data_IF_294762905766
#
_entry.id   IF_294762905766
#
_cell.length_a   1.000
_cell.length_b   1.000
_cell.length_c   1.000
_cell.angle_alpha   90.00
_cell.angle_beta   90.00
_cell.angle_gamma   90.00
#
_symmetry.space_group_name_H-M   'P 1'
#
loop_
_entity.id
_entity.type
_entity.pdbx_description
1 polymer ?
#
# COMPACT_ATOMS: atom_id res chain seq x y z
N UNK A 1 -14.24 -33.34 25.86
CA UNK A 1 -14.12 -31.77 26.50
C UNK A 1 -12.90 -31.51 26.43
N UNK A 2 -12.23 -30.12 26.31
CA UNK A 2 -12.76 -29.33 25.10
C UNK A 2 -11.64 -28.36 24.71
N UNK A 3 -11.64 -28.38 23.43
CA UNK A 3 -11.15 -27.75 22.79
C UNK A 3 -11.15 -26.14 22.04
N UNK A 4 -10.58 -24.59 22.91
CA UNK A 4 -10.38 -23.86 22.21
C UNK A 4 -8.43 -23.43 22.00
N UNK A 5 -9.19 -21.97 20.22
CA UNK A 5 -7.89 -22.11 20.03
C UNK A 5 -6.99 -20.96 20.96
N UNK A 6 -5.09 -21.17 20.37
CA UNK A 6 -4.73 -20.07 20.15
C UNK A 6 -4.85 -19.34 18.93
N UNK A 7 -4.00 -17.93 18.30
CA UNK A 7 -2.94 -17.47 18.69
C UNK A 7 -3.05 -15.97 19.10
N UNK A 8 -2.12 -15.43 19.74
CA UNK A 8 -1.47 -14.23 19.47
C UNK A 8 -0.23 -13.67 19.08
N UNK A 9 -0.34 -13.31 17.60
CA UNK A 9 0.86 -13.14 16.91
C UNK A 9 1.20 -11.49 16.33
N UNK A 10 0.63 -10.76 16.83
CA UNK A 10 1.02 -9.09 16.84
C UNK A 10 2.06 -8.64 16.79
N UNK A 11 3.13 -8.72 15.10
CA UNK A 11 4.25 -7.80 15.26
C UNK A 11 3.69 -6.31 14.55
N UNK A 12 4.88 -5.37 14.40
CA UNK A 12 4.62 -4.81 14.04
C UNK A 12 5.66 -4.34 13.06
N UNK A 13 5.72 -3.72 11.96
CA UNK A 13 7.31 -4.03 10.54
C UNK A 13 6.63 -2.65 9.65
N UNK A 14 7.30 -1.84 9.64
CA UNK A 14 7.31 -1.09 8.10
C UNK A 14 8.99 -1.78 7.13
N UNK A 15 8.41 -1.90 6.23
CA UNK A 15 9.33 -2.04 5.14
C UNK A 15 10.00 -1.50 3.74
N UNK A 16 10.72 -1.31 3.70
CA UNK A 16 11.12 -1.04 2.16
C UNK A 16 11.66 -2.16 1.23
N UNK A 17 10.54 -2.67 0.33
CA UNK A 17 11.07 -3.69 -0.45
C UNK A 17 11.17 -2.60 -1.71
N UNK A 18 12.36 -3.62 -2.45
CA UNK A 18 12.82 -2.79 -3.39
C UNK A 18 13.05 -4.26 -4.47
N UNK A 19 13.25 -3.89 -5.64
CA UNK A 19 13.87 -5.21 -7.05
C UNK A 19 15.06 -5.10 -6.95
N UNK A 20 16.52 -5.65 -6.73
CA UNK A 20 17.75 -5.63 -7.40
C UNK A 20 17.55 -6.25 -9.07
N UNK A 21 17.56 -5.20 -10.20
CA UNK A 21 17.81 -5.79 -11.04
C UNK A 21 19.06 -6.30 -11.34
N UNK A 22 19.47 -7.51 -11.42
CA UNK A 22 20.54 -8.36 -12.31
C UNK A 22 20.70 -7.60 -13.68
N UNK A 23 21.71 -7.66 -13.54
CA UNK A 23 22.02 -7.07 -15.42
C UNK A 23 21.63 -7.66 -16.37
N UNK A 24 21.08 -7.51 -17.49
CA UNK A 24 20.39 -8.53 -18.68
C UNK A 24 19.73 -7.55 -19.54
N UNK A 25 20.77 -6.57 -19.37
CA UNK A 25 21.33 -5.49 -21.52
C UNK A 25 19.74 -5.26 -22.09
N UNK A 26 20.58 -4.30 -23.11
CA UNK A 26 19.37 -4.07 -24.31
C UNK A 26 18.24 -4.74 -25.13
N UNK A 27 17.17 -4.59 -24.71
CA UNK A 27 16.04 -4.45 -26.01
C UNK A 27 14.62 -4.07 -25.30
N UNK A 28 14.18 -3.20 -25.55
CA UNK A 28 12.74 -3.26 -25.96
C UNK A 28 12.52 -1.32 -26.07
N UNK A 29 13.47 -0.48 -27.11
CA UNK A 29 12.93 0.54 -27.97
C UNK A 29 12.92 0.60 -28.87
N UNK A 30 11.29 -0.02 -29.20
CA UNK A 30 10.98 -0.36 -30.85
C UNK A 30 9.55 -0.52 -30.74
N UNK A 31 8.44 0.49 -31.33
CA UNK A 31 7.23 -0.24 -31.36
C UNK A 31 6.36 0.60 -30.90
N UNK A 32 6.33 1.58 -30.48
CA UNK A 32 4.83 2.50 -30.20
C UNK A 32 4.85 3.64 -31.59
N UNK A 33 3.80 3.12 -32.85
CA UNK A 33 3.68 3.86 -33.92
C UNK A 33 2.07 3.98 -33.86
N UNK A 34 1.63 5.20 -33.59
CA UNK A 34 -0.11 5.54 -33.19
C UNK A 34 -0.80 5.60 -34.22
N UNK A 35 -1.29 5.11 -34.70
CA UNK A 35 -2.23 4.53 -36.04
C UNK A 35 -3.81 5.42 -35.33
N UNK A 36 -4.47 6.23 -35.79
CA UNK A 36 -6.17 6.84 -35.75
C UNK A 36 -6.12 7.66 -36.70
N UNK A 37 -7.58 6.99 -37.53
CA UNK A 37 -8.24 8.17 -38.20
C UNK A 37 -9.88 7.92 -38.26
N UNK A 38 -10.43 9.07 -38.66
CA UNK A 38 -11.77 8.84 -39.01
C UNK A 38 -12.54 8.85 -40.58
N UNK A 39 -13.35 8.23 -40.94
CA UNK A 39 -13.32 8.19 -42.31
C UNK A 39 -14.79 7.86 -42.68
N UNK A 40 -15.79 7.72 -43.70
CA UNK A 40 -17.27 8.05 -43.74
C UNK A 40 -17.23 7.41 -45.50
N UNK A 41 -18.31 7.06 -45.97
CA UNK A 41 -19.15 7.14 -47.14
C UNK A 41 -19.83 5.69 -47.93
N UNK A 42 -20.87 5.28 -47.57
CA UNK A 42 -21.72 5.14 -48.69
C UNK A 42 -21.65 4.95 -50.12
N UNK A 43 -21.84 3.48 -50.65
CA UNK A 43 -23.16 2.65 -51.00
C UNK A 43 -23.27 2.99 -52.61
N UNK A 44 -23.63 2.12 -53.47
CA UNK A 44 -24.99 0.80 -53.27
C UNK A 44 -25.12 -0.20 -53.72
N UNK A 45 -25.83 -0.97 -54.08
CA UNK A 45 -27.65 -1.16 -54.60
C UNK A 45 -27.62 -2.74 -54.62
N UNK A 46 -28.91 -3.54 -54.81
CA UNK A 46 -29.82 -4.34 -55.05
C UNK A 46 -29.11 -5.95 -54.67
N UNK A 47 -30.33 -6.77 -54.63
CA UNK A 47 -31.48 -7.17 -54.83
C UNK A 47 -32.34 -7.74 -54.30
N UNK A 48 -33.61 -8.43 -54.07
CA UNK A 48 -34.29 -9.19 -53.60
C UNK A 48 -34.77 -10.09 -54.37
N UNK A 49 -34.48 -11.69 -53.03
CA UNK A 49 -35.39 -12.67 -53.51
C UNK A 49 -34.80 -14.14 -52.86
N UNK A 50 -35.42 -14.82 -51.98
CA UNK A 50 -36.98 -15.20 -51.48
C UNK A 50 -37.66 -16.48 -51.81
N UNK A 51 -36.97 -17.38 -51.48
CA UNK A 51 -37.64 -19.09 -51.34
C UNK A 51 -37.39 -19.54 -50.14
N UNK A 52 -38.23 -20.71 -49.88
CA UNK A 52 -37.74 -21.85 -48.52
C UNK A 52 -37.74 -23.19 -49.59
N UNK A 53 -36.47 -23.60 -48.97
CA UNK A 53 -37.26 -25.17 -49.42
C UNK A 53 -36.28 -26.23 -48.49
N UNK A 54 -36.30 -27.64 -47.73
CA UNK A 54 -36.45 -27.62 -47.06
C UNK A 54 -34.47 -28.58 -47.29
N UNK A 55 -33.94 -28.17 -45.99
CA UNK A 55 -32.31 -28.37 -45.79
C UNK A 55 -32.47 -30.20 -45.39
N UNK A 56 -31.02 -30.62 -45.98
CA UNK A 56 -30.35 -32.02 -46.23
C UNK A 56 -29.33 -31.87 -45.44
N UNK A 57 -29.07 -32.52 -43.96
CA UNK A 57 -27.74 -32.15 -43.19
C UNK A 57 -26.87 -32.91 -43.83
N UNK A 58 -26.21 -32.62 -44.56
CA UNK A 58 -24.49 -32.74 -44.58
C UNK A 58 -23.62 -32.73 -43.31
N UNK A 59 -23.22 -33.94 -43.41
CA UNK A 59 -22.07 -34.48 -42.37
C UNK A 59 -21.01 -33.66 -42.69
N UNK A 60 -20.79 -32.44 -42.45
CA UNK A 60 -19.07 -32.58 -42.79
C UNK A 60 -18.06 -32.55 -41.88
N UNK A 61 -17.59 -33.32 -41.36
CA UNK A 61 -16.68 -33.59 -40.65
C UNK A 61 -16.21 -33.13 -40.36
N UNK A 62 -15.54 -32.28 -39.56
CA UNK A 62 -14.45 -31.12 -39.15
C UNK A 62 -13.53 -32.09 -38.70
N UNK A 63 -12.12 -32.05 -39.66
CA UNK A 63 -11.09 -32.35 -38.48
C UNK A 63 -10.46 -31.30 -38.36
N UNK A 64 -10.59 -31.19 -37.33
CA UNK A 64 -9.39 -30.17 -36.56
C UNK A 64 -7.69 -30.20 -36.41
N UNK A 65 -7.55 -29.71 -37.61
CA UNK A 65 -6.08 -29.40 -37.80
C UNK A 65 -5.15 -29.06 -36.78
N UNK A 66 -4.34 -30.08 -35.91
CA UNK A 66 -3.59 -29.52 -34.82
C UNK A 66 -2.39 -28.59 -35.41
N UNK A 67 -3.20 -27.23 -35.26
CA UNK A 67 -2.18 -26.27 -35.51
C UNK A 67 -1.51 -26.23 -34.31
N UNK A 68 0.10 -26.79 -34.17
CA UNK A 68 0.22 -27.11 -33.00
C UNK A 68 0.22 -25.09 -32.36
N UNK A 69 -0.67 -25.13 -31.48
CA UNK A 69 -0.45 -24.23 -29.81
C UNK A 69 1.26 -24.28 -29.98
N UNK A 70 1.75 -23.24 -30.26
CA UNK A 70 3.26 -23.22 -29.63
C UNK A 70 2.71 -22.34 -28.25
N UNK A 71 2.64 -22.95 -27.45
CA UNK A 71 2.14 -22.83 -25.93
C UNK A 71 3.75 -21.80 -25.05
N UNK A 72 3.66 -21.06 -26.27
CA UNK A 72 4.53 -19.80 -25.63
C UNK A 72 4.04 -19.09 -24.44
N UNK A 73 4.10 -19.23 -23.41
CA UNK A 73 4.03 -18.79 -22.30
C UNK A 73 4.90 -18.00 -22.03
N UNK A 74 5.09 -16.72 -22.29
CA UNK A 74 5.97 -15.59 -22.25
C UNK A 74 6.44 -15.99 -20.59
N UNK A 75 8.06 -16.38 -20.55
CA UNK A 75 8.28 -16.20 -19.24
C UNK A 75 8.45 -14.74 -18.53
N UNK A 76 7.49 -14.31 -17.63
CA UNK A 76 7.58 -13.52 -16.98
C UNK A 76 8.18 -13.81 -15.97
N UNK A 77 9.40 -14.02 -15.89
CA UNK A 77 10.66 -13.90 -15.61
C UNK A 77 10.27 -12.60 -14.17
N UNK A 78 9.81 -13.06 -13.17
CA UNK A 78 9.22 -12.41 -12.22
C UNK A 78 10.21 -11.70 -11.32
N UNK A 79 10.11 -10.67 -11.40
CA UNK A 79 11.09 -9.90 -10.22
C UNK A 79 11.30 -9.89 -9.04
N UNK A 80 11.75 -10.33 -8.52
CA UNK A 80 12.10 -11.17 -6.67
C UNK A 80 12.40 -9.72 -7.19
N UNK A 81 11.19 -9.32 -4.90
CA UNK A 81 10.90 -8.81 -4.39
C UNK A 81 11.99 -8.78 -2.84
N UNK A 82 12.46 -7.81 -2.50
CA UNK A 82 13.47 -8.06 -1.28
C UNK A 82 13.13 -6.99 -0.42
N UNK A 83 13.56 -7.15 0.80
CA UNK A 83 13.37 -6.12 2.18
C UNK A 83 14.57 -5.81 1.89
N UNK A 84 14.77 -4.78 1.42
CA UNK A 84 15.91 -3.85 1.91
C UNK A 84 16.07 -3.01 2.97
N UNK A 85 14.99 -2.80 3.63
CA UNK A 85 15.28 -1.92 5.00
C UNK A 85 13.88 -1.84 5.74
N UNK A 86 14.13 -1.78 7.26
CA UNK A 86 13.13 -1.74 7.73
C UNK A 86 12.72 -0.64 9.37
N UNK A 87 11.79 -0.69 9.30
CA UNK A 87 11.33 0.50 10.28
C UNK A 87 10.19 -0.05 11.55
N UNK A 88 10.12 0.99 12.59
CA UNK A 88 9.06 0.57 13.43
C UNK A 88 9.04 1.70 14.35
N UNK A 89 7.48 1.64 14.73
CA UNK A 89 7.36 2.71 16.25
C UNK A 89 6.33 1.61 16.66
N UNK A 90 6.87 1.83 18.21
CA UNK A 90 5.91 0.38 19.15
C UNK A 90 5.98 1.10 20.15
N UNK A 91 5.44 0.19 20.98
CA UNK A 91 5.31 0.13 22.46
C UNK A 91 6.44 -0.93 22.96
N UNK A 92 7.19 -1.57 22.26
CA UNK A 92 8.21 -1.75 22.53
C UNK A 92 9.96 -1.77 22.08
N UNK A 93 9.88 -0.06 21.60
CA UNK A 93 10.81 0.58 20.74
C UNK A 93 10.44 0.75 19.23
N UNK A 94 11.54 2.00 19.13
CA UNK A 94 11.21 2.69 17.92
C UNK A 94 12.13 2.30 16.85
N UNK A 95 13.72 1.48 17.09
CA UNK A 95 14.52 0.98 16.21
C UNK A 95 14.22 -0.73 16.23
N UNK A 96 14.04 -1.24 15.05
CA UNK A 96 14.34 -2.47 14.75
C UNK A 96 14.99 -3.25 15.81
N UNK A 97 16.12 -2.78 15.62
CA UNK A 97 17.08 -3.65 17.03
C UNK A 97 16.63 -3.65 18.54
N UNK A 98 16.70 -2.30 18.66
CA UNK A 98 15.27 -2.12 19.86
C UNK A 98 14.70 -3.17 20.62
N UNK A 99 13.21 -3.09 18.85
CA UNK A 99 12.23 -3.87 19.07
C UNK A 99 12.49 -5.40 19.13
N UNK A 100 13.47 -5.53 18.23
CA UNK A 100 13.61 -7.16 18.08
C UNK A 100 14.33 -7.65 19.82
N UNK A 101 15.01 -6.88 20.02
CA UNK A 101 15.86 -7.80 21.52
C UNK A 101 15.12 -7.73 22.45
N UNK A 102 14.04 -6.31 22.51
CA UNK A 102 12.97 -6.80 23.37
C UNK A 102 12.26 -7.68 23.68
N UNK A 103 11.66 -8.08 22.46
CA UNK A 103 10.67 -9.22 21.83
C UNK A 103 11.66 -10.54 22.13
N UNK A 104 12.62 -10.68 22.20
CA UNK A 104 13.56 -11.73 22.66
C UNK A 104 13.45 -11.99 23.94
N UNK A 105 13.55 -10.83 24.81
CA UNK A 105 13.64 -10.69 26.32
C UNK A 105 12.27 -11.06 27.04
N UNK A 106 11.49 -11.00 26.05
CA UNK A 106 10.38 -11.23 26.60
C UNK A 106 9.38 -9.97 27.26
N UNK A 107 10.18 -8.70 27.02
CA UNK A 107 9.36 -7.96 27.70
C UNK A 107 7.43 -7.41 26.98
N UNK A 108 7.26 -6.63 28.05
CA UNK A 108 5.38 -6.22 27.21
C UNK A 108 5.75 -4.48 27.43
N UNK A 109 4.97 -4.54 26.29
CA UNK A 109 4.75 -2.91 26.04
C UNK A 109 3.09 -2.49 26.63
N UNK A 110 2.67 -3.75 27.00
CA UNK A 110 1.19 -3.41 27.70
C UNK A 110 1.27 -2.91 29.41
N UNK A 111 1.14 -1.35 29.42
CA UNK A 111 1.06 -1.08 30.49
C UNK A 111 -0.46 -0.53 31.02
N UNK A 112 -0.91 0.59 32.15
CA UNK A 112 -1.90 0.84 32.05
C UNK A 112 -1.76 2.54 31.29
N UNK A 113 -3.46 2.82 30.59
CA UNK A 113 -3.37 3.77 29.63
C UNK A 113 -3.04 5.38 30.63
N UNK A 114 -2.13 6.05 30.34
CA UNK A 114 -1.64 7.35 30.48
C UNK A 114 -2.25 8.32 29.75
N UNK A 115 -2.80 7.70 27.95
CA UNK A 115 -3.43 8.85 27.36
C UNK A 115 -4.43 10.08 27.95
N UNK A 116 -5.44 8.96 28.55
CA UNK A 116 -6.80 9.76 29.20
C UNK A 116 -7.35 9.74 30.40
N UNK A 117 -8.06 9.82 30.95
CA UNK A 117 -8.37 8.94 32.09
C UNK A 117 -9.52 7.83 31.98
N UNK A 118 -8.96 7.14 31.92
CA UNK A 118 -9.98 5.62 32.34
C UNK A 118 -10.77 4.88 33.26
N UNK A 119 -10.17 5.76 34.35
CA UNK A 119 -10.98 5.44 35.36
C UNK A 119 -12.66 5.26 35.71
N UNK A 120 -13.40 5.16 34.46
CA UNK A 120 -14.53 4.91 34.58
C UNK A 120 -14.82 3.46 34.15
N UNK A 121 -13.61 3.20 33.08
CA UNK A 121 -14.03 1.96 31.81
C UNK A 121 -13.43 0.83 32.59
N UNK A 122 -13.91 -0.54 31.60
CA UNK A 122 -13.85 -1.92 32.55
C UNK A 122 -12.41 -2.40 31.62
N UNK A 123 -11.67 -1.60 30.41
CA UNK A 123 -10.25 -1.69 30.34
C UNK A 123 -9.46 -0.94 30.26
N UNK A 124 -8.28 -0.91 31.18
CA UNK A 124 -7.45 0.71 31.40
C UNK A 124 -6.01 -0.02 31.33
N UNK A 125 -5.81 -0.45 30.86
CA UNK A 125 -4.29 -1.14 29.62
C UNK A 125 -4.40 -1.07 28.33
N UNK A 126 -3.38 -0.34 27.75
CA UNK A 126 -2.92 -0.66 26.52
C UNK A 126 -1.43 -0.89 25.77
N UNK A 127 -1.20 -1.19 24.79
CA UNK A 127 -0.25 -0.97 24.28
C UNK A 127 0.21 0.45 23.57
N UNK A 128 0.74 1.37 24.62
CA UNK A 128 0.99 2.84 24.57
C UNK A 128 2.15 2.78 23.97
N UNK A 129 2.63 3.49 22.90
CA UNK A 129 3.61 4.27 22.00
C UNK A 129 4.30 5.10 23.33
N UNK A 130 5.05 4.83 24.27
CA UNK A 130 5.64 6.43 24.92
C UNK A 130 6.85 6.55 24.33
N UNK A 131 7.24 8.00 24.74
CA UNK A 131 8.27 8.58 24.41
C UNK A 131 8.68 8.65 22.71
N UNK A 132 7.36 8.93 22.05
CA UNK A 132 7.71 8.89 20.99
C UNK A 132 8.09 11.07 19.86
N UNK A 133 8.70 10.89 19.39
CA UNK A 133 9.31 12.48 18.95
C UNK A 133 9.12 12.45 17.37
N UNK A 134 8.62 13.20 17.11
CA UNK A 134 8.80 13.45 15.28
C UNK A 134 9.72 14.02 15.00
N UNK A 135 10.65 14.74 16.08
CA UNK A 135 11.85 15.68 15.25
C UNK A 135 12.95 15.29 14.71
N UNK A 136 12.90 16.17 13.46
CA UNK A 136 13.84 15.69 11.99
C UNK A 136 12.78 14.55 11.31
N UNK A 137 11.83 14.48 11.82
CA UNK A 137 11.28 12.96 10.69
C UNK A 137 9.81 13.63 9.91
N UNK A 138 9.25 14.74 10.61
CA UNK A 138 8.18 15.80 10.46
C UNK A 138 8.26 16.98 10.05
N UNK A 139 7.84 17.95 9.44
CA UNK A 139 7.52 19.52 9.77
C UNK A 139 7.07 20.07 10.86
N UNK A 140 7.46 20.53 11.72
CA UNK A 140 6.55 20.60 12.99
C UNK A 140 5.46 21.47 12.71
N UNK A 141 5.10 21.82 12.07
CA UNK A 141 3.57 23.02 11.32
C UNK A 141 2.68 21.72 10.90
N UNK A 142 3.05 20.68 10.54
CA UNK A 142 2.09 19.73 10.10
C UNK A 142 2.60 18.23 11.21
N UNK A 143 3.04 18.00 11.87
CA UNK A 143 2.92 16.97 12.84
C UNK A 143 1.87 17.47 13.98
N UNK A 144 2.05 18.97 14.52
CA UNK A 144 1.01 19.61 15.27
C UNK A 144 -1.14 19.52 14.57
N UNK A 145 -0.82 18.89 13.60
CA UNK A 145 -2.22 19.05 12.90
C UNK A 145 -2.68 17.40 12.45
N UNK A 146 -1.50 16.87 12.21
CA UNK A 146 -2.07 15.53 11.85
C UNK A 146 -2.45 14.71 13.42
N UNK A 147 -3.50 13.63 12.99
CA UNK A 147 -3.75 12.64 14.06
C UNK A 147 -2.14 12.00 14.67
N UNK A 148 -2.02 11.44 15.42
CA UNK A 148 -0.55 10.21 15.77
C UNK A 148 -0.51 9.28 14.76
N UNK A 149 -1.61 8.41 14.50
CA UNK A 149 -1.22 7.50 13.50
C UNK A 149 -0.86 8.13 12.10
N UNK A 150 -0.69 9.02 11.43
CA UNK A 150 0.30 9.40 10.85
C UNK A 150 1.84 9.83 10.95
N UNK A 151 1.85 10.29 12.11
CA UNK A 151 2.97 10.59 13.23
C UNK A 151 4.01 9.23 13.10
N UNK A 152 3.37 8.33 13.37
CA UNK A 152 4.16 7.19 13.57
C UNK A 152 4.69 6.45 12.37
N UNK A 153 3.49 6.61 11.29
CA UNK A 153 3.83 6.23 9.77
C UNK A 153 4.71 6.63 9.31
N UNK A 154 4.72 8.51 8.97
CA UNK A 154 6.24 9.16 8.30
C UNK A 154 7.19 8.70 9.05
N UNK A 155 7.04 8.60 10.11
CA UNK A 155 8.27 8.32 11.08
C UNK A 155 9.04 6.73 10.83
N UNK A 156 8.50 5.82 11.07
CA UNK A 156 8.86 4.65 10.63
C UNK A 156 9.27 4.05 9.23
N UNK A 157 8.36 5.11 8.17
CA UNK A 157 9.00 4.68 6.87
C UNK A 157 10.09 5.76 6.44
N UNK A 158 10.53 6.62 6.86
CA UNK A 158 12.18 7.18 6.63
C UNK A 158 12.99 6.79 7.61
N UNK A 159 13.12 5.67 8.50
CA UNK A 159 13.43 4.88 9.56
C UNK A 159 13.64 3.72 8.57
N UNK A 160 12.66 3.16 7.91
CA UNK A 160 13.07 2.11 6.74
C UNK A 160 13.55 2.31 5.16
N UNK A 161 13.70 3.60 5.28
CA UNK A 161 14.93 4.33 3.94
C UNK A 161 16.04 4.27 4.58
N UNK A 162 15.96 5.21 5.37
CA UNK A 162 17.76 5.18 5.94
C UNK A 162 17.86 3.73 6.64
N UNK A 163 17.50 2.65 7.16
CA UNK A 163 17.73 1.37 7.82
C UNK A 163 18.37 0.51 6.28
N UNK A 164 17.74 1.05 4.99
CA UNK A 164 17.63 0.38 3.75
C UNK A 164 19.00 0.88 2.95
N UNK A 165 19.55 2.08 3.97
CA UNK A 165 20.63 2.41 2.76
C UNK A 165 20.20 3.57 1.53
N UNK A 166 19.07 4.27 2.05
CA UNK A 166 18.34 5.24 0.91
C UNK A 166 19.32 6.25 1.64
N UNK A 167 20.15 6.96 0.95
CA UNK A 167 20.88 8.46 1.47
C UNK A 167 20.31 9.55 0.68
N UNK A 168 20.45 11.08 0.63
CA UNK A 168 20.04 11.95 -0.21
C UNK A 168 20.40 11.70 -1.91
N UNK A 169 21.67 11.54 -1.76
CA UNK A 169 22.12 11.50 -3.23
C UNK A 169 21.16 9.91 -4.31
N UNK A 170 21.07 8.93 -3.53
CA UNK A 170 20.02 7.62 -3.83
C UNK A 170 18.55 8.19 -3.96
N UNK A 171 18.31 9.29 -3.06
CA UNK A 171 16.82 9.37 -3.16
C UNK A 171 17.11 10.84 -4.51
N UNK A 172 18.01 11.21 -5.06
CA UNK A 172 18.01 11.82 -5.86
C UNK A 172 18.40 11.22 -7.93
N UNK A 173 19.14 10.16 -7.40
CA UNK A 173 19.30 9.02 -8.86
C UNK A 173 17.66 8.39 -8.74
N UNK A 174 17.04 8.16 -8.21
CA UNK A 174 16.08 7.35 -7.97
C UNK A 174 14.84 7.96 -8.65
N UNK A 175 14.29 6.74 -9.99
CA UNK A 175 13.02 7.32 -10.74
C UNK A 175 11.69 7.08 -9.98
N UNK A 176 11.35 8.48 -9.54
CA UNK A 176 10.17 9.25 -8.52
C UNK A 176 9.21 8.32 -9.20
N UNK A 177 9.21 8.59 -10.49
CA UNK A 177 8.10 7.88 -11.10
C UNK A 177 7.48 6.22 -10.82
N UNK A 178 8.53 5.65 -10.55
CA UNK A 178 9.16 4.22 -10.06
C UNK A 178 8.79 3.95 -8.56
N UNK A 179 8.97 4.40 -8.11
CA UNK A 179 8.91 4.61 -6.56
C UNK A 179 7.45 4.91 -6.17
N UNK A 180 6.99 3.69 -5.11
CA UNK A 180 5.51 3.73 -4.53
C UNK A 180 5.33 3.40 -3.25
N UNK A 181 3.88 3.92 -2.77
CA UNK A 181 4.12 4.26 -1.16
C UNK A 181 2.75 3.28 -0.99
N UNK A 182 2.51 2.29 -0.11
CA UNK A 182 0.96 1.77 0.00
C UNK A 182 1.26 1.41 1.66
N UNK A 183 0.33 2.33 2.17
CA UNK A 183 0.27 2.20 3.67
C UNK A 183 -1.47 2.05 3.93
N UNK A 184 -1.42 0.91 4.99
CA UNK A 184 -2.39 1.00 5.33
C UNK A 184 -2.94 1.63 6.40
N UNK A 185 -4.28 1.21 7.09
CA UNK A 185 -5.06 1.64 8.43
C UNK A 185 -6.22 1.07 8.68
N UNK A 186 -6.44 0.21 9.36
CA UNK A 186 -7.90 0.18 9.74
C UNK A 186 -8.93 1.29 10.48
N UNK A 187 -8.25 1.93 10.98
CA UNK A 187 -9.91 2.70 11.54
C UNK A 187 -9.15 4.55 11.30
N UNK A 188 -7.71 4.87 10.90
CA UNK A 188 -7.23 6.09 10.57
C UNK A 188 -7.24 7.11 11.47
N UNK A 189 -7.47 7.99 11.03
CA UNK A 189 -7.86 9.44 12.09
C UNK A 189 -8.91 9.66 13.69
N UNK A 190 -8.49 8.73 14.02
CA UNK A 190 -10.07 8.77 15.28
C UNK A 190 -9.84 9.65 15.96
N UNK A 191 -8.88 10.13 16.46
CA UNK A 191 -8.54 11.10 17.28
C UNK A 191 -8.98 12.15 16.84
N UNK A 192 -9.02 13.10 15.34
CA UNK A 192 -9.03 13.79 14.67
C UNK A 192 -10.20 13.88 14.51
N UNK A 193 -10.97 12.35 14.44
CA UNK A 193 -12.51 12.34 13.88
C UNK A 193 -13.52 12.84 15.42
N UNK A 194 -13.29 12.37 16.45
CA UNK A 194 -13.65 12.49 17.59
C UNK A 194 -13.62 14.10 17.78
N UNK A 195 -12.10 14.55 17.83
CA UNK A 195 -12.51 15.84 18.03
C UNK A 195 -13.09 16.53 17.42
N UNK A 196 -12.87 16.51 15.74
CA UNK A 196 -14.47 16.98 14.68
C UNK A 196 -15.71 16.75 15.09
N UNK A 197 -16.08 15.71 16.04
CA UNK A 197 -17.66 15.80 16.52
C UNK A 197 -17.55 16.23 17.57
N UNK A 198 -16.94 16.86 18.70
CA UNK A 198 -16.86 17.60 19.41
C UNK A 198 -16.94 19.10 19.31
N UNK A 199 -15.91 19.49 18.29
CA UNK A 199 -16.22 20.72 17.77
C UNK A 199 -17.58 20.60 16.74
N UNK A 200 -18.24 20.14 16.18
CA UNK A 200 -19.57 20.27 15.60
C UNK A 200 -20.82 20.30 16.50
N UNK A 201 -20.48 19.58 18.12
CA UNK A 201 -21.43 19.89 19.10
C UNK A 201 -21.81 21.70 19.28
N UNK A 202 -20.79 22.29 19.28
CA UNK A 202 -20.15 23.32 19.48
C UNK A 202 -20.92 24.60 18.49
N UNK A 203 -20.10 24.48 17.28
CA UNK A 203 -20.64 24.94 16.08
C UNK A 203 -20.14 24.20 14.68
N UNK A 204 -20.45 23.90 13.65
CA UNK A 204 -20.25 24.00 12.16
C UNK A 204 -19.13 24.61 11.75
N UNK A 205 -19.15 26.07 12.57
CA UNK A 205 -17.43 26.69 11.95
C UNK A 205 -16.48 26.48 13.34
N UNK A 206 -16.77 25.69 13.85
CA UNK A 206 -15.69 25.09 14.95
C UNK A 206 -14.86 23.97 14.19
N UNK A 207 -15.59 23.04 13.38
CA UNK A 207 -14.87 22.39 13.15
C UNK A 207 -12.84 22.31 11.90
N UNK A 208 -12.62 21.39 12.30
CA UNK A 208 -11.63 21.67 11.87
C UNK A 208 -11.21 21.48 10.23
N UNK A 209 -11.01 22.43 9.61
CA UNK A 209 -11.42 22.06 8.00
C UNK A 209 -10.29 21.01 7.18
N UNK A 210 -9.56 20.42 8.23
CA UNK A 210 -8.40 19.21 7.85
C UNK A 210 -8.78 17.98 8.54
N UNK A 211 -9.89 18.21 9.08
CA UNK A 211 -10.88 17.02 9.74
C UNK A 211 -10.76 15.69 8.80
N UNK A 212 -11.39 15.97 7.77
CA UNK A 212 -11.50 14.66 6.80
C UNK A 212 -10.36 14.47 6.16
N UNK A 213 -9.41 15.12 5.83
CA UNK A 213 -8.08 14.66 5.41
C UNK A 213 -7.44 14.09 6.03
N UNK A 214 -7.24 14.78 7.63
CA UNK A 214 -6.45 13.93 8.43
C UNK A 214 -7.21 12.72 9.49
N UNK A 215 -8.88 12.31 8.85
CA UNK A 215 -9.34 10.94 9.57
C UNK A 215 -9.34 9.84 8.19
N UNK A 216 -8.79 10.05 7.41
CA UNK A 216 -8.71 8.97 6.10
C UNK A 216 -7.95 8.42 6.29
N UNK A 217 -8.23 6.69 5.98
CA UNK A 217 -6.79 6.05 6.46
C UNK A 217 -6.09 6.11 5.22
N UNK A 218 -5.69 6.80 3.97
CA UNK A 218 -5.27 6.68 2.94
C UNK A 218 -4.26 7.92 3.11
N UNK A 219 -4.28 8.99 4.18
CA UNK A 219 -3.68 10.27 4.31
C UNK A 219 -2.08 9.85 4.66
N UNK A 220 -1.64 8.93 5.58
CA UNK A 220 -0.46 8.51 5.65
C UNK A 220 0.58 8.18 4.78
N UNK A 221 0.04 7.76 3.37
CA UNK A 221 0.49 6.87 2.25
C UNK A 221 0.21 8.59 1.42
N UNK A 222 -0.42 9.57 1.36
CA UNK A 222 -0.61 10.43 0.74
C UNK A 222 0.61 11.72 1.24
N UNK A 223 0.66 12.16 2.50
CA UNK A 223 1.54 12.46 2.92
C UNK A 223 3.13 11.99 2.71
N UNK A 224 3.72 10.99 3.08
CA UNK A 224 4.85 10.30 3.14
C UNK A 224 4.92 10.27 1.77
N UNK A 225 3.94 9.87 0.36
CA UNK A 225 4.25 9.93 -0.96
C UNK A 225 4.76 11.93 -1.27
N UNK A 226 4.06 12.61 -1.00
CA UNK A 226 4.22 13.68 -1.24
C UNK A 226 5.57 14.81 -0.79
N UNK A 227 6.02 14.49 1.01
CA UNK A 227 7.20 14.60 1.38
C UNK A 227 8.81 14.02 0.83
N UNK A 228 8.55 12.72 0.34
CA UNK A 228 9.34 11.86 -0.42
C UNK A 228 9.42 12.54 -1.89
N UNK A 229 8.62 12.62 -2.63
CA UNK A 229 8.31 13.44 -4.17
C UNK A 229 8.14 12.11 -4.71
N UNK A 230 7.22 10.80 -4.18
CA UNK A 230 6.82 9.69 -5.14
C UNK A 230 6.07 9.36 -6.08
N UNK A 231 6.14 9.14 -7.06
CA UNK A 231 5.04 9.39 -8.40
C UNK A 231 4.51 8.16 -8.83
N UNK A 232 4.30 7.20 -8.40
CA UNK A 232 4.54 5.57 -8.28
C UNK A 232 2.97 5.57 -7.88
N UNK A 233 2.66 4.30 -7.55
CA UNK A 233 1.45 3.70 -7.27
C UNK A 233 1.24 4.35 -5.61
N UNK A 234 0.39 4.87 -5.34
CA UNK A 234 0.18 5.59 -4.05
C UNK A 234 -1.78 5.10 -3.70
N UNK A 235 -1.56 4.55 -2.72
CA UNK A 235 -2.94 4.04 -1.96
C UNK A 235 -3.07 3.76 -0.83
N UNK A 236 -4.24 3.41 -0.66
CA UNK A 236 -4.39 2.94 1.00
C UNK A 236 -5.04 1.76 1.04
N UNK A 237 -4.90 0.22 1.75
CA UNK A 237 -5.69 -0.61 1.53
C UNK A 237 -6.26 -0.76 3.44
N UNK A 238 -7.29 -1.04 3.34
CA UNK A 238 -7.95 -0.97 5.18
C UNK A 238 -8.97 -2.46 5.20
N UNK A 239 -8.23 -3.37 5.55
CA UNK A 239 -9.00 -4.66 6.15
C UNK A 239 -8.89 -5.47 7.50
N UNK A 240 -8.93 -4.00 8.33
CA UNK A 240 -8.90 -4.27 9.63
C UNK A 240 -7.47 -4.96 10.23
N UNK A 241 -7.69 -5.69 11.13
CA UNK A 241 -5.98 -6.35 11.33
C UNK A 241 -5.17 -7.29 10.34
N UNK A 242 -5.86 -7.52 9.22
CA UNK A 242 -4.99 -7.86 7.47
C UNK A 242 -4.39 -6.98 6.89
N UNK A 243 -4.79 -5.63 7.18
CA UNK A 243 -4.60 -4.44 6.50
C UNK A 243 -2.94 -4.39 5.87
N UNK A 244 -2.24 -4.19 7.21
CA UNK A 244 -0.31 -4.51 6.80
C UNK A 244 0.01 -5.82 5.77
N UNK A 245 -1.01 -6.90 5.91
CA UNK A 245 -0.67 -8.17 5.05
C UNK A 245 -0.58 -7.81 3.47
N UNK A 246 -2.48 -7.17 3.61
CA UNK A 246 -2.81 -6.89 2.07
C UNK A 246 -1.63 -5.63 1.78
N UNK A 247 -0.98 -4.87 2.09
CA UNK A 247 -0.48 -3.64 1.88
C UNK A 247 0.99 -4.20 1.35
N UNK A 248 1.82 -4.88 2.12
CA UNK A 248 2.78 -5.89 1.66
C UNK A 248 2.45 -6.94 0.10
N UNK A 249 1.66 -7.46 0.50
CA UNK A 249 1.17 -8.20 -0.66
C UNK A 249 0.81 -7.84 -2.40
N UNK A 250 -0.12 -6.73 -2.18
CA UNK A 250 0.06 -5.71 -3.05
C UNK A 250 1.13 -4.62 -3.39
N UNK A 251 1.92 -4.38 -2.86
CA UNK A 251 3.27 -3.77 -3.30
C UNK A 251 4.38 -4.79 -3.49
N UNK A 252 4.34 -6.20 -3.18
CA UNK A 252 5.28 -7.43 -3.55
C UNK A 252 4.74 -7.36 -5.33
N UNK A 253 3.24 -7.24 -5.05
CA UNK A 253 2.72 -7.46 -6.83
C UNK A 253 2.92 -6.22 -7.74
N UNK A 254 3.41 -4.84 -7.24
CA UNK A 254 3.33 -3.99 -8.17
C UNK A 254 5.09 -4.19 -8.85
N UNK A 255 5.34 -4.54 -7.57
CA UNK A 255 7.28 -5.25 -7.62
C UNK A 255 6.99 -5.93 -8.89
N UNK A 256 6.90 -7.45 -8.53
CA UNK A 256 6.90 -8.47 -9.42
C UNK A 256 6.07 -8.08 -10.82
N UNK A 257 5.25 -7.47 -11.11
CA UNK A 257 4.51 -6.97 -12.41
C UNK A 257 5.30 -5.72 -12.92
N UNK A 258 6.45 -4.85 -12.40
CA UNK A 258 7.95 -4.42 -12.65
C UNK A 258 6.78 -2.93 -12.72
N UNK A 259 5.36 -2.48 -12.42
CA UNK A 259 4.99 -1.18 -12.13
C UNK A 259 6.18 -0.82 -11.69
N UNK A 260 6.49 -0.77 -10.47
CA UNK A 260 7.49 -0.08 -9.76
C UNK A 260 8.64 -0.74 -9.62
N UNK A 261 9.89 -0.14 -8.93
CA UNK A 261 10.72 -0.49 -8.69
C UNK A 261 10.90 -1.03 -6.99
N UNK A 262 10.62 0.33 -6.40
CA UNK A 262 10.95 0.65 -5.11
C UNK A 262 9.38 0.64 -4.43
N UNK A 263 8.94 -0.19 -3.48
CA UNK A 263 7.40 0.66 -2.81
C UNK A 263 7.88 0.32 -1.21
N UNK A 264 7.21 1.54 -0.43
CA UNK A 264 7.50 2.13 1.02
C UNK A 264 6.28 1.67 1.69
N UNK A 265 6.42 0.55 2.68
CA UNK A 265 5.31 -0.49 3.13
C UNK A 265 5.16 -0.42 4.68
N UNK A 266 4.20 -0.41 5.00
CA UNK A 266 4.03 -0.42 6.67
C UNK A 266 2.85 -1.55 6.99
N UNK A 267 3.27 -2.06 8.22
CA UNK A 267 2.25 -2.94 8.89
C UNK A 267 1.38 -1.43 10.24
N UNK A 268 -0.12 -2.01 10.20
CA UNK A 268 -0.74 -1.21 10.72
C UNK A 268 -0.40 -1.10 12.36
N UNK A 269 -0.67 0.20 12.81
CA UNK A 269 -1.03 0.28 14.65
C UNK A 269 -1.93 0.15 14.71
N UNK A 270 -2.47 -0.68 15.88
CA UNK A 270 -3.93 -0.47 16.35
C UNK A 270 -3.55 -0.23 17.83
#
# INVERSE_FOLDING_TARGET
MSAVAPPLRTWIVAACLSATCVADDERKQRNYIGGGLFGTRRHPAARRRGGTRSGVPIAVSFHPERGAVENNKSETKQRRVVVTGMGVVTPLGHEPDEFYNNLLQGLSGISEIEAFDCSSYPTRIAGEIKSFSTDGWVAPKLAKRMDKFMQYLIVAGKKALENGGVTEDIMNELDKSRCGVLIGSGMGGMKVFSDAIEALRVSYRKMNPFCVPFATTNMGSAILAMDLGWMGPNYSISTACATSNFCILSAANHIMRGETVSNLIFRDIL
#
